data_IF_382927280127
#
_entry.id   IF_382927280127
#
_cell.length_a   1.000
_cell.length_b   1.000
_cell.length_c   1.000
_cell.angle_alpha   90.00
_cell.angle_beta   90.00
_cell.angle_gamma   90.00
#
_symmetry.space_group_name_H-M   'P 1'
#
loop_
_entity.id
_entity.type
_entity.pdbx_description
1 polymer ?
#
# COMPACT_ATOMS: atom_id res chain seq x y z
N UNK A 1 -8.27 3.11 -15.51
CA UNK A 1 -9.02 4.44 -15.16
C UNK A 1 -10.25 4.27 -14.73
N UNK A 2 -10.08 4.77 -13.47
CA UNK A 2 -11.42 5.04 -12.53
C UNK A 2 -12.14 5.56 -12.79
N UNK A 3 -13.73 5.47 -13.63
CA UNK A 3 -14.98 6.09 -13.77
C UNK A 3 -14.80 7.42 -12.76
N UNK A 4 -14.64 8.81 -12.90
CA UNK A 4 -14.62 9.83 -12.32
C UNK A 4 -16.03 10.02 -11.85
N UNK A 5 -16.69 9.90 -12.25
CA UNK A 5 -18.59 10.04 -12.68
C UNK A 5 -19.37 9.42 -11.27
N UNK A 6 -18.46 8.63 -10.46
CA UNK A 6 -18.92 8.42 -9.27
C UNK A 6 -18.18 8.31 -7.93
N UNK A 7 -19.18 8.92 -6.74
CA UNK A 7 -18.58 9.76 -5.76
C UNK A 7 -17.28 9.18 -4.78
N UNK A 8 -17.61 8.08 -5.23
CA UNK A 8 -16.19 6.90 -4.29
C UNK A 8 -15.22 6.97 -5.01
N UNK A 9 -15.18 6.85 -6.56
CA UNK A 9 -13.87 6.87 -7.06
C UNK A 9 -13.30 8.17 -7.46
N UNK A 10 -13.73 9.20 -6.69
CA UNK A 10 -13.44 10.74 -7.01
C UNK A 10 -12.20 11.20 -5.16
N UNK A 11 -13.36 10.18 -4.83
CA UNK A 11 -12.46 10.38 -2.63
C UNK A 11 -11.69 9.44 -2.98
N UNK A 12 -11.46 8.16 -3.41
CA UNK A 12 -10.34 7.73 -3.70
C UNK A 12 -9.05 8.06 -4.22
N UNK A 13 -9.54 8.40 -5.56
CA UNK A 13 -8.67 9.65 -6.41
C UNK A 13 -7.82 10.67 -5.60
N UNK A 14 -8.64 11.48 -4.42
CA UNK A 14 -8.08 12.50 -3.96
C UNK A 14 -7.17 11.76 -2.58
N UNK A 15 -7.70 11.03 -2.45
CA UNK A 15 -6.84 10.46 -0.92
C UNK A 15 -5.76 9.72 -1.07
N UNK A 16 -5.47 9.22 -2.43
CA UNK A 16 -4.21 8.00 -3.24
C UNK A 16 -3.37 9.10 -3.45
N UNK A 17 -4.24 9.94 -4.93
CA UNK A 17 -2.96 10.84 -5.29
C UNK A 17 -2.86 12.57 -4.67
N UNK A 18 -3.53 13.03 -4.34
CA UNK A 18 -3.32 14.20 -3.31
C UNK A 18 -2.32 13.90 -2.32
N UNK A 19 -2.55 12.89 -2.20
CA UNK A 19 -1.28 12.41 -0.96
C UNK A 19 -0.11 12.43 -1.64
N UNK A 20 0.19 11.84 -3.07
CA UNK A 20 1.25 11.11 -3.46
C UNK A 20 2.42 12.38 -3.45
N UNK A 21 3.59 12.22 -3.07
CA UNK A 21 4.70 13.06 -3.19
C UNK A 21 5.93 12.02 -3.61
N UNK A 22 6.43 13.33 -4.39
CA UNK A 22 8.13 12.76 -5.11
C UNK A 22 8.83 13.10 -3.78
N UNK A 23 9.94 11.60 -3.65
CA UNK A 23 10.91 11.29 -2.98
C UNK A 23 12.39 11.60 -3.79
N UNK A 24 12.81 12.00 -3.16
CA UNK A 24 14.41 11.65 -4.18
C UNK A 24 15.70 10.84 -2.56
N UNK A 25 15.91 9.82 -3.64
CA UNK A 25 16.80 8.49 -2.70
C UNK A 25 18.49 9.37 -2.73
N UNK A 26 18.72 9.52 -1.35
CA UNK A 26 20.63 9.56 -1.25
C UNK A 26 21.17 8.79 -1.77
N UNK A 27 22.55 9.12 -1.89
CA UNK A 27 23.62 8.99 -2.70
C UNK A 27 24.03 7.20 -1.99
N UNK A 28 23.24 6.43 -0.70
CA UNK A 28 23.46 5.81 0.35
C UNK A 28 22.42 4.39 -0.41
N UNK A 29 21.14 5.16 -0.80
CA UNK A 29 20.20 4.46 -1.29
C UNK A 29 18.95 4.66 -0.22
N UNK A 30 18.71 5.89 0.85
CA UNK A 30 17.99 5.81 1.89
C UNK A 30 17.09 6.58 1.33
N UNK A 31 15.73 6.82 1.23
CA UNK A 31 14.50 7.80 1.10
C UNK A 31 14.15 8.11 2.73
N UNK A 32 13.72 9.62 2.28
CA UNK A 32 13.09 10.04 3.69
C UNK A 32 11.51 9.82 3.55
N UNK A 33 11.05 9.30 4.56
CA UNK A 33 9.60 9.06 4.52
C UNK A 33 8.79 10.49 5.18
N UNK A 34 8.22 11.23 4.29
CA UNK A 34 7.21 12.42 4.62
C UNK A 34 6.26 11.65 5.66
N UNK A 35 6.24 12.83 7.00
CA UNK A 35 5.82 12.99 8.02
C UNK A 35 4.00 12.28 7.92
N UNK A 36 3.79 13.14 7.09
CA UNK A 36 2.25 12.28 6.58
C UNK A 36 1.80 10.99 6.27
N UNK A 37 2.99 11.07 5.34
CA UNK A 37 2.98 9.60 4.57
C UNK A 37 3.40 8.25 5.93
N UNK A 38 4.24 8.53 6.83
CA UNK A 38 4.25 8.17 8.26
C UNK A 38 2.99 7.98 9.01
N UNK A 39 2.90 8.75 8.73
CA UNK A 39 1.02 9.08 9.98
C UNK A 39 0.49 8.13 9.56
N UNK A 40 -0.26 8.46 8.19
CA UNK A 40 -1.21 7.43 6.91
C UNK A 40 -0.80 6.09 7.15
N UNK A 41 0.31 5.52 6.97
CA UNK A 41 1.26 4.20 6.92
C UNK A 41 0.91 3.63 8.41
N UNK A 42 0.62 4.90 9.73
CA UNK A 42 0.69 3.75 10.71
C UNK A 42 2.10 3.44 11.19
N UNK A 43 3.04 4.07 10.97
CA UNK A 43 4.70 3.37 10.83
C UNK A 43 4.90 4.28 12.70
N UNK A 44 5.44 3.23 13.33
CA UNK A 44 5.93 3.37 14.64
C UNK A 44 7.40 3.72 14.40
N UNK A 45 8.55 2.76 14.33
CA UNK A 45 9.32 2.01 14.84
C UNK A 45 9.50 0.84 13.56
N UNK A 46 9.23 -0.29 13.44
CA UNK A 46 9.64 -0.91 12.76
C UNK A 46 8.73 -1.55 11.27
N UNK A 47 10.09 -1.28 9.99
CA UNK A 47 9.38 -1.07 8.92
C UNK A 47 9.16 -2.81 8.20
N UNK A 48 8.59 -2.76 7.53
CA UNK A 48 8.40 -3.86 6.42
C UNK A 48 8.38 -3.57 5.00
N UNK A 49 9.38 -4.12 4.01
CA UNK A 49 9.78 -3.23 2.78
C UNK A 49 9.01 -4.59 2.07
N UNK A 50 8.22 -4.25 1.39
CA UNK A 50 7.83 -6.02 0.32
C UNK A 50 7.59 -5.29 -1.04
N UNK A 51 8.40 -6.16 -1.66
CA UNK A 51 8.42 -6.10 -2.95
C UNK A 51 7.43 -6.38 -3.55
N UNK A 52 6.74 -6.29 -5.02
CA UNK A 52 5.50 -6.29 -5.71
C UNK A 52 5.92 -5.88 -7.02
N UNK A 53 5.73 -6.66 -8.53
CA UNK A 53 6.02 -6.72 -9.36
C UNK A 53 6.45 -5.38 -10.15
N UNK A 54 5.70 -4.36 -9.87
CA UNK A 54 5.96 -3.10 -10.14
C UNK A 54 5.90 -1.66 -9.14
N UNK A 55 6.02 -2.46 -7.74
CA UNK A 55 6.45 -1.20 -6.69
C UNK A 55 6.58 -1.70 -5.38
N UNK A 56 7.42 -1.02 -4.92
CA UNK A 56 7.85 -1.24 -3.34
C UNK A 56 6.34 -1.11 -2.50
N UNK A 57 6.24 -1.58 -1.41
CA UNK A 57 5.21 -0.93 -0.44
C UNK A 57 6.13 -0.95 1.07
N UNK A 58 5.66 0.17 1.69
CA UNK A 58 6.13 0.06 3.09
C UNK A 58 4.93 -0.15 4.06
N UNK A 59 5.68 -0.82 5.04
CA UNK A 59 4.09 -1.35 5.94
C UNK A 59 5.12 -0.70 7.64
N UNK A 60 4.13 -0.68 8.90
CA UNK A 60 4.35 -1.06 9.62
C UNK A 60 4.31 -2.64 9.88
N UNK A 61 5.45 -2.95 10.74
CA UNK A 61 5.22 -4.12 11.32
C UNK A 61 4.09 -5.14 11.55
N UNK A 62 3.38 -4.66 12.51
CA UNK A 62 2.50 -5.22 12.90
C UNK A 62 1.30 -5.33 12.71
N UNK A 63 0.81 -4.41 11.36
CA UNK A 63 -0.39 -4.39 10.73
C UNK A 63 0.34 -5.63 9.54
N UNK A 64 1.53 -5.48 8.84
CA UNK A 64 2.12 -6.13 8.02
C UNK A 64 2.10 -8.06 8.90
N UNK A 65 2.00 -8.04 9.95
CA UNK A 65 1.73 -9.30 10.00
C UNK A 65 0.67 -10.01 10.38
N UNK A 66 -0.32 -8.85 11.00
CA UNK A 66 -1.48 -9.01 11.01
C UNK A 66 -2.57 -9.00 9.82
N UNK A 67 -2.07 -8.39 8.97
CA UNK A 67 -2.40 -8.46 6.90
C UNK A 67 -2.05 -9.91 6.91
N UNK A 68 -0.76 -9.89 6.44
CA UNK A 68 -0.46 -11.70 6.11
C UNK A 68 -1.42 -12.73 6.97
N UNK A 69 -1.42 -12.46 8.37
CA UNK A 69 -1.66 -13.48 8.92
C UNK A 69 -3.37 -13.80 8.66
N UNK A 70 -4.23 -12.77 8.63
CA UNK A 70 -5.62 -13.07 7.52
C UNK A 70 -5.75 -13.65 6.61
N UNK A 71 -4.70 -12.76 5.42
CA UNK A 71 -4.78 -13.44 4.00
C UNK A 71 -4.75 -14.60 3.93
N UNK A 72 -3.61 -15.28 4.50
CA UNK A 72 -3.20 -16.76 4.18
C UNK A 72 -3.97 -17.62 5.05
N UNK A 73 -5.31 -17.33 5.45
CA UNK A 73 -6.30 -18.08 6.33
C UNK A 73 -7.20 -18.01 4.91
N UNK A 74 -7.55 -16.90 4.35
CA UNK A 74 -8.49 -16.77 3.44
C UNK A 74 -7.85 -17.00 1.69
N UNK A 75 -6.45 -17.28 1.70
CA UNK A 75 -5.57 -17.90 0.47
C UNK A 75 -6.61 -18.39 -0.19
N UNK A 76 -7.35 -19.34 -0.18
CA UNK A 76 -7.77 -20.49 -0.79
C UNK A 76 -8.46 -19.58 -1.64
N UNK A 77 -9.44 -19.03 -0.99
CA UNK A 77 -10.96 -18.42 -1.42
C UNK A 77 -10.10 -17.19 -2.56
N UNK A 78 -9.23 -16.72 -1.88
CA UNK A 78 -8.79 -15.43 -3.01
C UNK A 78 -8.36 -15.92 -4.28
N UNK A 79 -7.40 -17.20 -4.43
CA UNK A 79 -7.24 -17.80 -5.19
C UNK A 79 -8.34 -18.47 -6.44
N UNK A 80 -9.89 -18.82 -5.89
CA UNK A 80 -10.71 -19.40 -6.62
C UNK A 80 -11.40 -18.21 -7.34
N UNK A 81 -11.37 -16.62 -6.23
CA UNK A 81 -12.29 -15.79 -7.16
C UNK A 81 -11.30 -14.73 -8.41
N UNK A 82 -9.93 -15.34 -8.30
CA UNK A 82 -8.92 -14.87 -9.48
C UNK A 82 -9.45 -15.43 -10.64
N UNK A 83 -9.71 -16.97 -10.16
CA UNK A 83 -9.50 -17.92 -11.56
C UNK A 83 -11.40 -17.35 -12.40
N UNK A 84 -12.00 -16.83 -11.70
CA UNK A 84 -13.54 -16.25 -11.89
C UNK A 84 -13.51 -15.09 -12.69
N UNK A 85 -12.24 -14.56 -13.07
CA UNK A 85 -11.85 -12.88 -13.17
C UNK A 85 -11.15 -13.24 -14.54
N UNK A 86 -10.56 -14.55 -14.91
CA UNK A 86 -9.99 -14.89 -16.40
C UNK A 86 -11.00 -15.27 -17.25
#
# INVERSE_FOLDING_TARGET
NLPVSRANNRAFSRLTLAGAMDVEMDKQGRVILPDYLREFAGIRKKVVVAGLYNRLEIWDEERWKKYKKDTEKTSTDIAEQLEQLV
#
